data_IF_397151548693
#
_entry.id   IF_397151548693
#
_cell.length_a   1.000
_cell.length_b   1.000
_cell.length_c   1.000
_cell.angle_alpha   90.00
_cell.angle_beta   90.00
_cell.angle_gamma   90.00
#
_symmetry.space_group_name_H-M   'P 1'
#
loop_
_entity.id
_entity.type
_entity.pdbx_description
1 polymer ?
#
# COMPACT_ATOMS: atom_id res chain seq x y z
N UNK A 1 2.76 -26.25 21.00
CA UNK A 1 3.90 -26.10 21.04
C UNK A 1 3.10 -24.52 20.10
N UNK A 2 3.21 -23.04 20.18
CA UNK A 2 3.52 -21.92 19.45
C UNK A 2 3.68 -20.56 19.92
N UNK A 3 4.86 -20.73 19.67
CA UNK A 3 5.90 -19.43 19.41
C UNK A 3 6.41 -18.78 18.01
N UNK A 4 5.37 -18.31 17.08
CA UNK A 4 6.11 -17.24 16.50
C UNK A 4 6.07 -15.96 16.95
N UNK A 5 6.93 -15.16 17.76
CA UNK A 5 6.79 -14.26 17.86
C UNK A 5 7.68 -13.16 17.26
N UNK A 6 7.21 -12.70 16.33
CA UNK A 6 7.69 -11.76 15.05
C UNK A 6 6.98 -10.43 14.83
N UNK A 7 6.64 -10.13 15.51
CA UNK A 7 5.40 -8.57 14.92
C UNK A 7 6.24 -8.13 14.09
N UNK A 8 5.87 -7.57 12.30
CA UNK A 8 6.47 -6.94 11.60
C UNK A 8 6.57 -5.50 12.15
N UNK A 9 7.02 -4.94 10.73
CA UNK A 9 6.66 -2.92 10.32
C UNK A 9 5.44 -3.15 10.32
N UNK A 10 5.06 -1.87 10.75
CA UNK A 10 3.72 -0.90 11.11
C UNK A 10 4.27 0.29 10.88
N UNK A 11 3.19 0.44 9.32
CA UNK A 11 3.13 2.11 8.50
C UNK A 11 1.92 2.45 8.71
N UNK A 12 2.14 3.91 8.68
CA UNK A 12 0.88 4.65 8.48
C UNK A 12 1.48 6.15 8.14
N UNK A 13 0.65 6.91 7.31
CA UNK A 13 0.36 8.00 6.96
C UNK A 13 -0.17 9.01 7.53
N UNK A 14 0.45 10.07 8.53
CA UNK A 14 -0.22 10.65 9.72
C UNK A 14 -1.50 11.40 9.48
N UNK A 15 -1.70 11.88 8.33
CA UNK A 15 -2.99 12.94 7.54
C UNK A 15 -3.33 12.03 6.83
N UNK A 16 -4.83 12.25 7.03
CA UNK A 16 -6.42 12.10 6.00
C UNK A 16 -6.27 13.17 5.20
N UNK A 17 -6.12 12.93 4.02
CA UNK A 17 -5.93 13.92 2.69
C UNK A 17 -7.27 13.82 1.77
N UNK A 18 -7.89 14.63 0.95
CA UNK A 18 -9.01 14.75 0.20
C UNK A 18 -8.15 14.46 -0.93
N UNK A 19 -7.75 12.83 -1.70
CA UNK A 19 -7.02 12.83 -2.51
C UNK A 19 -7.41 12.39 -3.86
N UNK A 20 -8.68 12.06 -3.88
CA UNK A 20 -9.54 12.12 -4.53
C UNK A 20 -10.18 13.44 -5.76
N UNK A 21 -9.98 14.82 -5.03
CA UNK A 21 -9.81 15.78 -5.74
C UNK A 21 -8.52 16.28 -5.82
N UNK A 22 -7.26 16.07 -6.12
CA UNK A 22 -6.20 16.52 -6.69
C UNK A 22 -6.31 16.02 -8.05
N UNK A 23 -5.24 16.91 -8.73
CA UNK A 23 -4.98 16.93 -10.18
C UNK A 23 -3.79 15.73 -9.88
N UNK A 24 -3.79 15.06 -10.73
CA UNK A 24 -2.89 13.69 -11.13
C UNK A 24 -1.46 13.89 -10.89
N UNK A 25 -0.75 15.38 -11.08
CA UNK A 25 0.46 15.87 -10.84
C UNK A 25 0.85 16.27 -9.30
N UNK A 26 -0.24 16.71 -8.53
CA UNK A 26 -0.49 16.63 -7.27
C UNK A 26 -0.60 15.97 -6.07
N UNK A 27 -1.57 14.51 -6.82
CA UNK A 27 -1.69 13.37 -6.51
C UNK A 27 -0.08 12.55 -6.18
N UNK A 28 0.66 12.81 -7.51
CA UNK A 28 1.96 12.08 -7.74
C UNK A 28 2.58 12.72 -6.84
N UNK A 29 2.63 13.73 -6.58
CA UNK A 29 3.73 14.39 -5.74
C UNK A 29 3.49 13.64 -4.51
N UNK A 30 2.12 14.02 -3.67
CA UNK A 30 1.98 13.72 -2.35
C UNK A 30 2.45 12.27 -2.41
N UNK A 31 2.45 11.48 -3.22
CA UNK A 31 2.28 9.50 -2.62
C UNK A 31 4.16 9.73 -2.76
N UNK A 32 4.88 10.58 -3.66
CA UNK A 32 6.39 11.08 -3.70
C UNK A 32 7.16 11.00 -2.49
N UNK A 33 6.33 12.17 -1.74
CA UNK A 33 6.62 13.23 -0.70
C UNK A 33 6.41 12.35 0.70
N UNK A 34 5.09 11.61 0.56
CA UNK A 34 4.34 11.05 2.16
C UNK A 34 4.38 9.81 2.02
N UNK A 35 4.14 8.88 1.09
CA UNK A 35 3.54 7.57 1.18
C UNK A 35 5.17 6.44 0.95
N UNK A 36 5.81 7.22 -0.21
CA UNK A 36 7.31 6.48 -0.51
C UNK A 36 8.48 6.11 0.94
N UNK A 37 8.64 7.71 1.08
CA UNK A 37 9.52 8.05 2.46
C UNK A 37 9.10 7.17 3.78
N UNK A 38 7.97 7.11 3.93
CA UNK A 38 7.11 6.24 5.18
C UNK A 38 7.51 5.06 4.68
N UNK A 39 7.23 4.63 3.92
CA UNK A 39 7.84 3.24 3.40
C UNK A 39 8.83 2.53 3.54
N UNK A 40 10.05 3.30 3.11
CA UNK A 40 10.94 2.83 2.77
C UNK A 40 12.28 3.21 4.25
N UNK A 41 11.38 4.40 5.20
CA UNK A 41 11.70 4.60 6.43
C UNK A 41 11.88 3.32 7.39
N UNK A 42 11.18 2.38 7.24
CA UNK A 42 10.85 1.03 7.38
C UNK A 42 11.10 -0.15 6.98
N UNK A 43 12.07 0.55 5.77
CA UNK A 43 13.14 -0.62 4.93
C UNK A 43 11.68 -1.48 3.91
N UNK A 44 10.36 -0.96 4.00
CA UNK A 44 9.77 -1.44 2.79
C UNK A 44 9.70 -0.79 1.60
N UNK A 45 9.49 -1.19 -0.02
CA UNK A 45 9.71 -0.88 -1.23
C UNK A 45 8.26 -1.28 -1.88
N UNK A 46 7.95 -0.85 -2.41
CA UNK A 46 6.68 -0.50 -2.77
C UNK A 46 6.98 -0.91 -4.10
N UNK A 47 6.73 -2.09 -5.18
CA UNK A 47 6.82 -2.47 -6.37
C UNK A 47 5.49 -2.31 -6.98
N UNK A 48 4.68 -2.12 -8.55
CA UNK A 48 3.48 -2.61 -9.14
C UNK A 48 3.11 -3.86 -8.73
N UNK A 49 4.31 -5.35 -8.44
CA UNK A 49 3.82 -6.28 -8.72
C UNK A 49 3.69 -7.42 -7.35
N UNK A 50 4.15 -6.35 -5.97
CA UNK A 50 4.41 -6.72 -4.82
C UNK A 50 4.99 -5.92 -3.75
N UNK A 51 4.84 -6.19 -3.02
CA UNK A 51 5.65 -5.48 -1.95
C UNK A 51 7.08 -6.27 -1.47
N UNK A 52 7.90 -5.82 -1.03
CA UNK A 52 9.36 -5.69 -0.98
C UNK A 52 9.50 -5.68 0.68
N UNK A 53 10.00 -6.27 1.49
CA UNK A 53 10.23 -6.10 2.55
C UNK A 53 11.97 -6.27 2.63
N UNK A 54 12.85 -5.65 2.04
CA UNK A 54 14.34 -5.81 1.75
C UNK A 54 14.76 -6.72 0.63
N UNK A 55 15.92 -6.32 0.06
CA UNK A 55 16.98 -7.16 -0.25
C UNK A 55 16.59 -8.61 -1.91
N UNK A 56 15.34 -7.48 -2.07
CA UNK A 56 15.75 -8.20 -3.60
C UNK A 56 16.53 -8.47 -4.40
N UNK A 57 16.77 -9.27 -5.16
CA UNK A 57 17.98 -9.38 -6.36
C UNK A 57 18.05 -8.01 -6.92
N UNK A 58 19.45 -7.28 -6.87
CA UNK A 58 20.00 -5.93 -7.24
C UNK A 58 18.92 -5.89 -8.41
N UNK A 59 18.62 -6.58 -9.30
CA UNK A 59 17.80 -6.50 -10.49
C UNK A 59 16.53 -5.81 -9.80
N UNK A 60 15.43 -6.32 -8.99
CA UNK A 60 14.49 -6.01 -8.59
C UNK A 60 14.46 -4.84 -7.97
N UNK A 61 15.38 -4.93 -7.85
CA UNK A 61 15.99 -2.79 -6.85
C UNK A 61 16.21 -1.98 -7.68
N UNK A 62 16.82 -2.34 -8.66
CA UNK A 62 17.42 -1.78 -9.87
C UNK A 62 15.84 -0.87 -11.03
N UNK A 63 15.19 -1.91 -11.17
CA UNK A 63 14.03 -1.82 -11.98
C UNK A 63 12.75 -1.21 -11.42
N UNK A 64 12.80 -1.51 -10.10
CA UNK A 64 11.89 -0.63 -9.05
C UNK A 64 12.11 1.00 -9.01
N UNK A 65 13.65 1.13 -8.89
CA UNK A 65 14.31 2.17 -8.90
C UNK A 65 14.31 3.09 -10.13
N UNK A 66 14.28 2.61 -11.37
CA UNK A 66 14.02 3.00 -12.94
C UNK A 66 12.09 3.11 -12.88
N UNK A 67 11.47 2.09 -12.50
CA UNK A 67 10.38 2.92 -12.82
C UNK A 67 9.53 3.58 -11.97
N UNK A 68 10.34 3.53 -11.11
CA UNK A 68 10.34 4.95 -9.81
C UNK A 68 10.38 6.43 -10.58
N UNK A 69 11.72 6.40 -11.49
CA UNK A 69 12.52 7.30 -12.23
C UNK A 69 11.96 8.06 -13.27
N UNK A 70 11.24 6.71 -13.79
CA UNK A 70 10.10 7.02 -15.12
C UNK A 70 8.67 7.33 -14.84
N UNK A 71 8.36 7.42 -13.20
CA UNK A 71 6.47 8.10 -12.89
C UNK A 71 6.02 6.98 -13.22
N UNK A 72 5.94 5.90 -13.35
CA UNK A 72 5.26 4.40 -13.70
C UNK A 72 4.75 3.74 -12.62
N UNK A 73 5.70 3.75 -11.69
CA UNK A 73 5.46 2.91 -10.06
C UNK A 73 4.00 3.01 -9.76
N UNK A 74 3.27 3.96 -10.12
CA UNK A 74 1.81 3.43 -9.93
C UNK A 74 0.60 4.01 -10.75
N UNK A 75 -0.37 4.02 -10.88
CA UNK A 75 -1.23 4.39 -11.46
C UNK A 75 -2.18 5.15 -10.41
N UNK A 76 -1.90 6.89 -10.51
CA UNK A 76 -2.71 7.93 -9.77
C UNK A 76 -4.13 7.96 -10.02
N UNK A 77 -4.96 7.79 -11.26
CA UNK A 77 -6.54 7.17 -11.58
C UNK A 77 -6.89 6.44 -11.37
N UNK A 78 -6.18 5.18 -11.10
CA UNK A 78 -7.12 4.19 -10.39
C UNK A 78 -6.37 4.14 -8.99
N UNK A 79 -5.49 4.79 -8.51
CA UNK A 79 -5.69 4.92 -7.00
C UNK A 79 -6.49 6.02 -6.35
N UNK A 80 -6.75 6.65 -7.18
CA UNK A 80 -7.86 7.88 -6.91
C UNK A 80 -9.25 7.07 -6.68
N UNK A 81 -9.86 6.62 -7.79
CA UNK A 81 -10.55 5.19 -7.90
C UNK A 81 -10.79 4.46 -6.83
N UNK A 82 -10.02 4.09 -6.53
CA UNK A 82 -9.80 2.87 -5.05
C UNK A 82 -9.80 3.61 -3.95
N UNK A 83 -9.14 4.99 -3.71
CA UNK A 83 -9.33 5.75 -2.82
C UNK A 83 -10.94 6.60 -2.62
N UNK A 84 -11.88 6.71 -3.52
CA UNK A 84 -12.81 7.27 -3.40
C UNK A 84 -14.01 5.85 -3.05
N UNK A 85 -13.40 5.03 -3.30
CA UNK A 85 -14.05 3.62 -2.73
C UNK A 85 -14.53 2.57 -1.68
N UNK A 86 -13.33 3.17 -0.90
CA UNK A 86 -12.89 2.45 -0.08
C UNK A 86 -13.55 2.23 1.27
N UNK A 87 -14.43 3.50 1.57
CA UNK A 87 -15.45 3.88 3.27
C UNK A 87 -16.38 2.75 2.81
N UNK A 88 -16.66 2.51 1.22
CA UNK A 88 -18.03 1.65 1.05
C UNK A 88 -17.54 0.11 1.04
N UNK A 89 -16.27 -0.33 1.40
CA UNK A 89 -15.94 -1.57 1.19
C UNK A 89 -15.57 -1.85 2.19
N UNK A 90 -14.35 -1.10 2.78
CA UNK A 90 -13.88 -1.66 3.95
C UNK A 90 -14.71 -1.40 5.19
N UNK A 91 -14.60 -2.48 6.24
CA UNK A 91 -15.20 -2.06 7.82
C UNK A 91 -14.18 -1.48 9.00
N UNK A 92 -14.27 -0.75 9.52
CA UNK A 92 -13.50 -0.33 10.65
C UNK A 92 -12.65 -1.95 11.32
N UNK A 93 -11.98 -1.94 11.62
CA UNK A 93 -10.77 -3.03 12.50
C UNK A 93 -10.40 -2.59 13.74
N UNK A 94 -10.87 -3.57 14.69
CA UNK A 94 -9.55 -3.62 16.00
C UNK A 94 -8.65 -3.79 15.89
N UNK A 95 -8.06 -4.77 14.82
CA UNK A 95 -6.84 -5.67 14.95
C UNK A 95 -6.49 -5.96 12.98
N UNK A 96 -5.22 -5.96 12.93
CA UNK A 96 -4.76 -5.79 11.44
C UNK A 96 -4.87 -7.60 11.09
N UNK A 97 -5.57 -7.34 9.77
CA UNK A 97 -6.53 -8.57 8.77
C UNK A 97 -5.56 -8.54 8.02
N UNK A 98 -5.08 -9.94 7.20
CA UNK A 98 -4.14 -10.53 5.91
C UNK A 98 -5.36 -10.32 4.73
N UNK A 99 -6.64 -9.94 5.02
CA UNK A 99 -7.64 -9.95 3.61
C UNK A 99 -7.46 -9.11 3.12
N UNK A 100 -6.09 -8.47 2.85
CA UNK A 100 -5.62 -7.30 1.14
C UNK A 100 -6.05 -8.19 -0.31
N UNK A 101 -5.57 -9.22 -0.19
CA UNK A 101 -6.14 -9.89 -1.61
C UNK A 101 -7.56 -9.65 -1.62
N UNK A 102 -8.17 -10.22 -0.88
CA UNK A 102 -9.66 -10.04 -0.82
C UNK A 102 -10.24 -8.85 -1.15
N UNK A 103 -9.68 -7.92 -0.50
CA UNK A 103 -10.85 -6.47 -0.69
C UNK A 103 -9.88 -5.91 -2.31
N UNK A 104 -8.72 -6.38 -2.65
CA UNK A 104 -8.59 -6.04 -3.97
C UNK A 104 -9.67 -6.38 -4.69
N UNK A 105 -9.60 -7.83 -5.01
CA UNK A 105 -10.86 -8.33 -5.07
C UNK A 105 -11.95 -7.86 -5.59
N UNK A 106 -13.05 -7.44 -4.26
CA UNK A 106 -13.77 -6.76 -4.02
C UNK A 106 -13.68 -5.27 -4.64
N UNK A 107 -12.53 -4.41 -4.46
CA UNK A 107 -12.23 -3.29 -5.52
C UNK A 107 -12.82 -3.69 -6.82
N UNK A 108 -11.70 -4.42 -7.51
CA UNK A 108 -11.77 -4.56 -8.75
C UNK A 108 -13.12 -4.97 -9.05
N UNK A 109 -14.47 -5.37 -8.59
CA UNK A 109 -15.28 -6.25 -8.60
C UNK A 109 -16.56 -4.81 -8.90
N UNK A 110 -16.08 -4.04 -8.02
CA UNK A 110 -17.31 -3.07 -7.95
C UNK A 110 -17.11 -1.89 -8.73
N UNK A 111 -15.68 -1.62 -9.03
CA UNK A 111 -15.21 -0.52 -10.13
C UNK A 111 -15.09 -0.74 -11.47
N UNK A 112 -15.14 -2.58 -11.98
CA UNK A 112 -14.73 -2.89 -12.78
C UNK A 112 -13.65 -2.55 -13.58
N UNK A 113 -12.47 -2.18 -13.02
CA UNK A 113 -11.12 -2.26 -13.14
C UNK A 113 -9.94 -2.96 -12.63
N UNK A 114 -9.05 -3.37 -13.26
CA UNK A 114 -7.52 -3.96 -12.75
C UNK A 114 -7.22 -3.55 -11.62
N UNK A 115 -6.80 -3.68 -10.63
CA UNK A 115 -6.00 -2.59 -9.61
C UNK A 115 -4.78 -3.49 -9.45
N UNK A 116 -3.49 -2.89 -9.58
CA UNK A 116 -2.23 -3.93 -8.55
C UNK A 116 -2.72 -3.52 -7.24
N UNK A 117 -1.68 -5.07 -6.68
CA UNK A 117 -1.54 -4.27 -4.92
C UNK A 117 -1.07 -3.16 -4.21
N UNK A 118 -0.18 -2.84 -5.28
CA UNK A 118 0.86 -1.34 -4.78
C UNK A 118 -0.54 -0.26 -4.78
N UNK A 119 -1.21 -0.29 -6.00
CA UNK A 119 -2.37 0.89 -6.10
C UNK A 119 -3.12 1.08 -5.13
N UNK A 120 -3.31 -0.37 -4.31
CA UNK A 120 -4.63 -0.54 -3.40
C UNK A 120 -3.63 -0.05 -2.25
N UNK A 121 -2.40 -0.90 -1.65
CA UNK A 121 -1.96 -0.22 -0.80
C UNK A 121 -1.37 1.21 -0.59
N UNK A 122 -1.49 2.33 -1.47
CA UNK A 122 -0.75 3.35 -1.39
C UNK A 122 -2.60 3.99 -1.01
N UNK A 123 -3.41 3.62 -1.46
CA UNK A 123 -5.04 4.44 -1.44
C UNK A 123 -5.36 4.19 -0.05
N UNK A 124 -5.09 3.18 0.63
CA UNK A 124 -5.33 2.23 2.32
C UNK A 124 -4.41 3.23 3.08
N UNK A 125 -3.44 3.69 2.89
CA UNK A 125 -1.92 3.99 3.52
C UNK A 125 -2.61 5.50 3.24
N UNK A 126 -2.73 6.39 2.65
CA UNK A 126 -3.17 7.97 1.99
C UNK A 126 -5.05 7.77 2.80
N UNK A 127 -5.70 6.90 2.73
CA UNK A 127 -6.88 7.08 3.89
C UNK A 127 -7.05 6.94 5.27
N UNK A 128 -5.52 6.72 5.55
CA UNK A 128 -5.24 6.42 7.27
C UNK A 128 -4.71 5.48 7.90
N UNK A 129 -5.32 4.43 6.37
CA UNK A 129 -5.19 2.88 7.13
C UNK A 129 -3.64 2.47 7.70
N UNK A 130 -3.94 1.51 8.29
CA UNK A 130 -2.42 0.93 9.30
C UNK A 130 -1.64 0.48 8.20
N UNK A 131 -1.02 -0.27 7.62
CA UNK A 131 -0.52 -1.20 7.17
C UNK A 131 0.67 -1.95 8.03
N UNK A 132 0.62 -3.13 7.74
CA UNK A 132 1.64 -4.52 8.76
C UNK A 132 2.23 -4.96 7.79
N UNK A 133 3.49 -4.52 7.74
CA UNK A 133 4.25 -6.01 6.39
C UNK A 133 5.14 -6.84 7.62
N UNK A 134 4.94 -7.93 7.28
CA UNK A 134 5.85 -9.40 7.87
C UNK A 134 6.98 -9.00 8.31
N UNK A 135 8.04 -9.26 9.17
CA UNK A 135 9.45 -9.31 8.98
C UNK A 135 10.46 -9.76 7.75
N UNK A 136 11.21 -9.40 7.30
CA UNK A 136 12.43 -9.87 6.32
C UNK A 136 12.67 -11.11 6.80
N UNK A 137 12.18 -12.17 5.62
CA UNK A 137 13.03 -13.31 5.23
C UNK A 137 12.98 -13.45 3.94
N UNK A 138 14.59 -13.33 3.74
CA UNK A 138 14.66 -13.26 2.24
C UNK A 138 13.93 -13.88 1.06
N UNK A 139 13.57 -13.35 -0.06
CA UNK A 139 13.05 -14.23 -1.05
C UNK A 139 11.79 -13.66 -1.09
N UNK A 140 10.49 -13.76 0.09
CA UNK A 140 9.20 -13.71 0.08
C UNK A 140 8.33 -12.56 -0.72
N UNK A 141 7.46 -12.51 -1.24
CA UNK A 141 6.88 -11.68 -1.64
C UNK A 141 5.69 -11.26 0.38
N UNK A 142 6.13 -10.28 0.54
CA UNK A 142 5.12 -10.26 1.81
C UNK A 142 4.01 -9.39 1.89
N UNK A 143 2.78 -10.42 2.25
CA UNK A 143 1.40 -9.76 2.43
C UNK A 143 1.26 -8.75 3.26
N UNK A 144 0.36 -7.59 3.18
CA UNK A 144 0.36 -6.56 3.75
C UNK A 144 -0.93 -6.76 4.69
N UNK A 145 -1.20 -6.60 5.45
CA UNK A 145 -2.25 -6.44 6.31
C UNK A 145 -2.58 -5.55 6.83
N UNK A 146 -4.15 -5.00 6.80
CA UNK A 146 -4.38 -3.57 7.04
C UNK A 146 -5.63 -3.53 8.40
N UNK A 147 -5.01 -2.72 9.39
CA UNK A 147 -5.90 -1.75 10.22
C UNK A 147 -6.75 -0.48 9.56
N UNK A 148 -8.10 -0.97 9.75
CA UNK A 148 -8.69 0.29 9.71
C UNK A 148 -8.99 1.26 11.12
N UNK A 149 -8.55 2.59 10.55
CA UNK A 149 -8.97 3.34 11.60
C UNK A 149 -10.36 3.85 12.26
N UNK A 150 -10.42 3.31 13.19
CA UNK A 150 -12.41 3.73 13.32
C UNK A 150 -12.03 5.39 13.33
N UNK A 151 -12.69 5.83 12.69
CA UNK A 151 -13.23 7.36 12.37
C UNK A 151 -13.62 8.07 13.67
N UNK A 152 -13.20 8.28 14.52
CA UNK A 152 -14.19 9.39 15.60
C UNK A 152 -15.00 10.18 15.60
#
# INVERSE_FOLDING_TARGET
MATIGSKGVTISVGQVYDFDKLSEEHARQFIEEQVIPACENKGVKLSRYGNHTGGGSLVAVEKYDEEKLEHKLFNVSRIQSVFASLDGIVVPATQYNTYSYRLKHTVEQSQGEYISNGDLIVAMLLKGYAARFGKQTEGMAVNCEFKAKVLV
#
